data_IF_203406790293
#
_entry.id   IF_203406790293
#
_cell.length_a   1.000
_cell.length_b   1.000
_cell.length_c   1.000
_cell.angle_alpha   90.00
_cell.angle_beta   90.00
_cell.angle_gamma   90.00
#
_symmetry.space_group_name_H-M   'P 1'
#
loop_
_entity.id
_entity.type
_entity.pdbx_description
1 polymer ?
#
# COMPACT_ATOMS: atom_id res chain seq x y z
N UNK A 1 -0.33 -17.63 -18.63
CA UNK A 1 0.56 -17.22 -17.87
C UNK A 1 -0.64 -16.45 -16.59
N UNK A 2 -0.92 -15.49 -17.17
CA UNK A 2 -1.72 -14.09 -16.62
C UNK A 2 -3.02 -14.64 -15.71
N UNK A 3 -3.83 -15.84 -16.54
CA UNK A 3 -5.30 -16.00 -16.56
C UNK A 3 -5.29 -17.00 -14.90
N UNK A 4 -3.77 -17.88 -15.31
CA UNK A 4 -3.14 -18.71 -14.04
C UNK A 4 -2.88 -18.10 -12.79
N UNK A 5 -1.87 -16.95 -12.91
CA UNK A 5 -1.84 -16.36 -12.01
C UNK A 5 -3.29 -15.39 -11.13
N UNK A 6 -3.91 -14.90 -11.96
CA UNK A 6 -5.24 -14.38 -11.90
C UNK A 6 -6.06 -15.67 -10.56
N UNK A 7 -5.84 -16.74 -11.36
CA UNK A 7 -6.98 -17.85 -10.26
C UNK A 7 -5.97 -17.91 -9.27
N UNK A 8 -4.76 -18.45 -9.31
CA UNK A 8 -4.14 -18.21 -7.70
C UNK A 8 -4.14 -17.35 -6.86
N UNK A 9 -3.79 -16.47 -7.45
CA UNK A 9 -3.99 -14.90 -6.58
C UNK A 9 -5.50 -14.69 -6.16
N UNK A 10 -6.72 -14.95 -6.72
CA UNK A 10 -7.77 -15.35 -6.46
C UNK A 10 -8.03 -15.88 -5.33
N UNK A 11 -7.68 -17.35 -5.44
CA UNK A 11 -7.48 -18.64 -4.66
C UNK A 11 -6.89 -17.75 -3.01
N UNK A 12 -5.78 -17.68 -3.37
CA UNK A 12 -5.13 -16.90 -2.26
C UNK A 12 -5.86 -15.46 -1.11
N UNK A 13 -6.80 -15.02 -2.29
CA UNK A 13 -7.17 -13.60 -1.34
C UNK A 13 -9.03 -13.94 -0.83
N UNK A 14 -9.24 -15.01 -1.72
CA UNK A 14 -10.75 -15.79 -1.14
C UNK A 14 -9.81 -16.65 0.20
N UNK A 15 -8.95 -17.45 0.41
CA UNK A 15 -8.32 -17.76 1.33
C UNK A 15 -8.20 -16.99 2.48
N UNK A 16 -7.07 -16.07 2.59
CA UNK A 16 -6.73 -15.49 3.60
C UNK A 16 -7.55 -14.08 4.31
N UNK A 17 -8.71 -13.49 3.27
CA UNK A 17 -9.33 -12.33 3.38
C UNK A 17 -11.02 -12.95 3.48
N UNK A 18 -11.41 -14.08 2.77
CA UNK A 18 -12.81 -13.97 3.15
C UNK A 18 -13.21 -14.79 3.90
N UNK A 19 -12.54 -16.28 3.67
CA UNK A 19 -12.77 -17.75 4.15
C UNK A 19 -11.82 -17.85 5.20
N UNK A 20 -11.15 -17.07 6.21
CA UNK A 20 -10.64 -17.33 7.60
C UNK A 20 -10.92 -16.60 8.10
N UNK A 21 -11.89 -17.06 9.34
CA UNK A 21 -12.32 -15.97 10.11
C UNK A 21 -11.76 -15.67 11.40
N UNK A 22 -11.65 -14.57 11.67
CA UNK A 22 -11.51 -13.34 12.76
C UNK A 22 -11.04 -14.34 13.81
N UNK A 23 -11.93 -15.71 14.41
CA UNK A 23 -11.42 -16.46 15.58
C UNK A 23 -10.40 -17.50 15.24
N UNK A 24 -10.37 -17.54 13.93
CA UNK A 24 -8.90 -19.11 13.48
C UNK A 24 -7.85 -18.03 14.08
N UNK A 25 -7.32 -16.93 13.07
CA UNK A 25 -6.46 -15.83 13.57
C UNK A 25 -6.55 -15.72 15.07
N UNK A 26 -7.37 -15.56 15.94
CA UNK A 26 -6.55 -15.32 17.28
C UNK A 26 -6.78 -16.43 17.93
N UNK A 27 -6.77 -18.06 17.08
CA UNK A 27 -6.48 -19.07 18.19
C UNK A 27 -5.42 -19.59 17.63
N UNK A 28 -5.67 -19.39 16.55
CA UNK A 28 -4.07 -19.93 15.51
C UNK A 28 -2.76 -19.93 16.74
N UNK A 29 -2.50 -19.31 17.22
CA UNK A 29 -1.27 -18.58 17.93
C UNK A 29 -1.27 -19.96 19.39
N UNK A 30 -2.61 -20.46 19.78
CA UNK A 30 -2.25 -21.41 20.94
C UNK A 30 -2.92 -23.16 20.33
N UNK A 31 -3.43 -22.73 19.41
CA UNK A 31 -4.24 -24.28 19.08
C UNK A 31 -3.76 -24.76 17.32
N UNK A 32 -2.95 -25.43 16.91
CA UNK A 32 -2.39 -25.43 15.58
C UNK A 32 -3.49 -25.68 14.53
N UNK A 33 -4.38 -26.48 15.47
CA UNK A 33 -5.61 -27.02 14.61
C UNK A 33 -6.71 -25.63 13.49
N UNK A 34 -6.93 -24.59 13.94
CA UNK A 34 -6.95 -23.64 13.16
C UNK A 34 -6.11 -22.82 12.37
N UNK A 35 -4.88 -23.33 12.31
CA UNK A 35 -3.96 -23.03 11.29
C UNK A 35 -4.24 -24.08 9.71
N UNK A 36 -4.12 -25.48 10.52
CA UNK A 36 -4.61 -26.37 9.50
C UNK A 36 -6.09 -26.12 8.90
N UNK A 37 -7.02 -26.18 9.60
CA UNK A 37 -7.89 -25.34 8.58
C UNK A 37 -7.94 -24.22 7.82
N UNK A 38 -7.39 -23.30 8.26
CA UNK A 38 -6.66 -22.35 7.24
C UNK A 38 -6.44 -22.67 6.00
N UNK A 39 -5.26 -23.88 6.13
CA UNK A 39 -4.65 -24.14 4.83
C UNK A 39 -5.54 -25.62 4.32
N UNK A 40 -6.50 -26.32 5.01
CA UNK A 40 -6.87 -26.75 4.02
C UNK A 40 -8.11 -25.70 3.09
N UNK A 41 -8.69 -24.81 3.63
CA UNK A 41 -9.50 -23.87 2.99
C UNK A 41 -8.71 -23.58 1.09
N UNK A 42 -7.34 -23.13 1.40
CA UNK A 42 -6.56 -22.97 0.15
C UNK A 42 -6.89 -23.86 -0.85
N UNK A 43 -6.07 -25.79 -0.02
CA UNK A 43 -6.35 -26.73 -0.69
C UNK A 43 -7.38 -26.88 -1.37
N UNK A 44 -8.63 -26.55 -0.56
CA UNK A 44 -9.74 -26.97 -1.01
C UNK A 44 -10.46 -25.90 -2.49
N UNK A 45 -9.88 -24.55 -2.20
CA UNK A 45 -10.01 -23.70 -3.05
C UNK A 45 -9.73 -23.59 -4.50
N UNK A 46 -8.31 -24.20 -4.51
CA UNK A 46 -7.07 -24.88 -5.65
C UNK A 46 -7.76 -25.91 -6.13
N UNK A 47 -8.07 -26.98 -5.50
CA UNK A 47 -8.93 -28.16 -6.33
C UNK A 47 -9.84 -27.87 -7.08
N UNK A 48 -11.04 -26.93 -6.41
CA UNK A 48 -12.21 -26.16 -7.62
C UNK A 48 -11.43 -25.63 -8.49
N UNK A 49 -10.51 -24.76 -8.55
CA UNK A 49 -10.54 -23.47 -9.71
C UNK A 49 -9.51 -24.31 -10.75
N UNK A 50 -8.74 -25.53 -10.30
CA UNK A 50 -8.14 -25.62 -11.28
C UNK A 50 -8.18 -27.66 -11.55
N UNK A 51 -9.47 -27.57 -11.10
CA UNK A 51 -10.33 -28.81 -11.28
C UNK A 51 -10.04 -29.77 -12.63
N UNK A 52 -10.60 -28.70 -13.43
CA UNK A 52 -10.19 -29.22 -15.55
C UNK A 52 -9.14 -29.67 -15.68
N UNK A 53 -8.15 -29.57 -14.77
CA UNK A 53 -6.52 -29.99 -15.41
C UNK A 53 -5.94 -30.60 -13.80
N UNK A 54 -6.85 -31.22 -13.30
CA UNK A 54 -6.36 -31.65 -11.89
C UNK A 54 -4.75 -32.60 -12.15
N UNK A 55 -5.13 -33.03 -12.85
CA UNK A 55 -3.78 -34.28 -13.03
C UNK A 55 -2.28 -33.86 -14.03
N UNK A 56 -2.50 -32.25 -14.13
CA UNK A 56 -1.37 -31.74 -13.82
C UNK A 56 -1.55 -30.37 -12.91
N UNK A 57 -2.03 -30.46 -12.55
CA UNK A 57 -1.88 -29.14 -11.30
C UNK A 57 -1.97 -29.70 -9.46
N UNK A 58 -1.83 -30.96 -9.69
CA UNK A 58 -1.76 -31.68 -8.13
C UNK A 58 -0.75 -31.67 -7.41
N UNK A 59 0.42 -31.78 -7.98
CA UNK A 59 1.82 -31.69 -7.38
C UNK A 59 2.09 -29.95 -7.25
N UNK A 60 2.11 -28.84 -8.02
CA UNK A 60 1.55 -27.84 -7.47
C UNK A 60 1.01 -27.18 -6.61
N UNK A 61 -0.63 -27.66 -6.77
CA UNK A 61 -1.60 -27.60 -5.84
C UNK A 61 -1.11 -27.71 -4.18
N UNK A 62 -0.02 -28.99 -4.10
CA UNK A 62 0.12 -29.75 -2.43
C UNK A 62 1.95 -28.26 -2.22
N UNK A 63 2.42 -27.97 -3.23
CA UNK A 63 3.78 -26.82 -2.86
C UNK A 63 2.83 -25.85 -2.47
N UNK A 64 1.66 -25.15 -3.80
CA UNK A 64 0.84 -23.98 -2.41
C UNK A 64 0.81 -24.26 -0.94
N UNK A 65 0.08 -25.19 -1.05
CA UNK A 65 -0.38 -25.44 0.19
C UNK A 65 0.15 -25.75 1.19
N UNK A 66 1.36 -26.51 1.07
CA UNK A 66 2.67 -26.54 1.75
C UNK A 66 3.50 -24.89 2.38
N UNK A 67 3.66 -24.72 0.84
CA UNK A 67 4.23 -23.39 0.98
C UNK A 67 3.34 -21.76 1.85
N UNK A 68 2.05 -22.48 1.72
CA UNK A 68 1.43 -21.43 2.45
C UNK A 68 1.19 -21.50 4.13
N UNK A 69 0.94 -22.57 4.22
CA UNK A 69 1.22 -23.79 5.78
C UNK A 69 3.06 -23.17 6.27
N UNK A 70 3.95 -23.41 5.75
CA UNK A 70 5.29 -23.01 6.44
C UNK A 70 5.47 -21.35 6.42
N UNK A 71 4.96 -20.25 5.46
CA UNK A 71 4.64 -19.10 5.50
C UNK A 71 3.84 -18.44 6.95
N UNK A 72 2.60 -19.26 6.65
CA UNK A 72 2.02 -18.62 8.24
C UNK A 72 2.27 -19.38 9.22
N UNK A 73 3.10 -20.24 9.46
CA UNK A 73 4.07 -20.71 10.46
C UNK A 73 5.18 -19.77 11.01
N UNK A 74 5.64 -19.49 9.81
CA UNK A 74 6.48 -18.16 10.16
C UNK A 74 6.13 -16.77 10.43
N UNK A 75 4.67 -16.37 9.90
CA UNK A 75 4.27 -15.33 10.69
C UNK A 75 3.59 -15.59 12.09
N UNK A 76 3.23 -16.57 12.15
CA UNK A 76 3.10 -16.53 13.81
C UNK A 76 4.67 -16.51 15.02
N UNK A 77 5.39 -16.91 14.34
CA UNK A 77 6.57 -17.03 15.23
C UNK A 77 7.31 -15.74 15.14
N UNK A 78 6.74 -14.67 13.98
CA UNK A 78 7.47 -13.29 14.04
C UNK A 78 6.73 -12.70 14.49
N UNK A 79 5.32 -12.98 14.78
CA UNK A 79 4.57 -12.30 15.74
C UNK A 79 4.62 -12.50 17.30
N UNK A 80 5.33 -13.42 17.45
CA UNK A 80 5.72 -13.73 19.28
C UNK A 80 6.74 -12.70 18.97
N UNK A 81 7.78 -12.58 18.02
CA UNK A 81 9.13 -11.83 18.40
C UNK A 81 8.99 -10.43 18.16
N UNK A 82 8.60 -10.31 17.53
CA UNK A 82 8.18 -8.61 17.11
C UNK A 82 6.83 -8.21 17.07
N UNK A 83 5.92 -8.06 17.87
CA UNK A 83 4.54 -8.05 18.47
C UNK A 83 4.26 -6.40 18.21
N UNK A 84 5.51 -5.61 18.19
CA UNK A 84 4.96 -4.26 18.23
C UNK A 84 4.89 -3.73 16.50
N UNK A 85 5.25 -4.91 15.47
CA UNK A 85 5.41 -4.06 14.32
C UNK A 85 4.27 -5.01 13.23
N UNK A 86 2.85 -5.06 13.53
CA UNK A 86 1.89 -5.42 12.93
C UNK A 86 1.77 -5.29 11.54
N UNK A 87 1.50 -4.16 11.13
CA UNK A 87 1.66 -4.00 9.75
C UNK A 87 2.97 -4.03 9.16
N UNK A 88 4.21 -4.62 9.50
CA UNK A 88 5.39 -5.21 8.52
C UNK A 88 5.33 -6.48 8.71
N UNK A 89 4.91 -6.86 9.73
CA UNK A 89 4.59 -8.56 9.36
C UNK A 89 3.53 -8.74 8.52
N UNK A 90 2.63 -8.44 8.88
CA UNK A 90 1.52 -8.68 7.40
C UNK A 90 2.05 -8.28 6.28
N UNK A 91 2.37 -6.83 5.76
CA UNK A 91 3.09 -6.97 4.55
C UNK A 91 3.86 -7.97 4.43
N UNK A 92 5.08 -8.04 4.99
CA UNK A 92 5.82 -9.28 4.71
C UNK A 92 5.64 -10.30 4.00
N UNK A 93 4.15 -11.09 5.01
CA UNK A 93 3.81 -11.83 5.02
C UNK A 93 2.87 -12.20 3.77
N UNK A 94 2.42 -10.99 2.98
CA UNK A 94 1.68 -10.93 2.25
C UNK A 94 2.77 -11.08 0.34
N UNK A 95 3.82 -10.59 0.63
CA UNK A 95 4.88 -10.68 -0.27
C UNK A 95 4.96 -12.20 -0.44
N UNK A 96 5.27 -12.57 0.62
CA UNK A 96 6.22 -14.15 0.67
C UNK A 96 5.09 -14.71 0.23
N UNK A 97 3.36 -14.67 0.23
CA UNK A 97 2.62 -15.34 -0.57
C UNK A 97 2.41 -15.29 -1.63
N UNK A 98 2.67 -13.83 -2.35
CA UNK A 98 2.64 -13.64 -3.64
C UNK A 98 3.97 -14.04 -4.59
N UNK A 99 5.06 -14.34 -3.74
CA UNK A 99 6.23 -14.68 -3.89
C UNK A 99 6.27 -16.25 -4.19
N UNK A 100 5.74 -16.89 -3.58
CA UNK A 100 5.65 -18.29 -3.75
C UNK A 100 4.42 -18.40 -5.22
N UNK A 101 3.47 -17.86 -5.27
CA UNK A 101 2.63 -17.51 -6.32
C UNK A 101 3.20 -17.45 -7.72
N UNK A 102 4.41 -16.61 -7.78
CA UNK A 102 5.69 -16.01 -8.54
C UNK A 102 6.49 -17.19 -9.16
N UNK A 103 6.64 -18.11 -7.93
CA UNK A 103 7.74 -18.82 -8.18
C UNK A 103 6.95 -20.13 -8.71
N UNK A 104 5.73 -20.70 -8.70
CA UNK A 104 5.17 -21.82 -9.15
C UNK A 104 4.77 -21.11 -10.55
N UNK A 105 4.63 -19.86 -10.67
CA UNK A 105 4.28 -19.54 -12.58
C UNK A 105 5.50 -19.77 -13.24
N UNK A 106 6.38 -19.25 -12.57
CA UNK A 106 7.87 -19.37 -13.14
C UNK A 106 8.33 -20.68 -13.08
N UNK A 107 8.17 -21.58 -12.59
CA UNK A 107 8.43 -22.80 -12.57
C UNK A 107 7.28 -23.94 -13.46
N UNK A 108 6.15 -23.43 -13.85
CA UNK A 108 5.71 -24.17 -14.86
C UNK A 108 5.67 -23.92 -16.00
N UNK A 109 6.38 -22.37 -16.50
CA UNK A 109 5.69 -21.44 -17.21
C UNK A 109 7.24 -20.70 -18.12
N UNK A 110 8.03 -20.89 -17.09
CA UNK A 110 9.53 -20.34 -16.94
C UNK A 110 9.82 -18.94 -17.06
N UNK A 111 11.00 -18.65 -16.79
CA UNK A 111 10.62 -16.95 -16.64
C UNK A 111 10.25 -15.94 -17.85
N UNK A 112 9.53 -15.22 -17.94
CA UNK A 112 9.36 -14.86 -19.36
C UNK A 112 10.77 -13.51 -19.54
N UNK A 113 11.20 -13.69 -20.66
CA UNK A 113 12.08 -12.69 -21.10
C UNK A 113 12.19 -11.16 -21.21
N UNK A 114 10.74 -11.25 -20.79
CA UNK A 114 10.80 -9.55 -20.89
C UNK A 114 10.81 -8.89 -19.25
N UNK A 115 10.90 -10.06 -18.37
CA UNK A 115 10.89 -9.74 -16.85
C UNK A 115 12.50 -8.62 -16.35
N UNK A 116 13.50 -9.04 -17.21
CA UNK A 116 14.55 -8.38 -16.61
C UNK A 116 14.41 -7.12 -17.57
N UNK A 117 13.59 -6.56 -18.41
CA UNK A 117 13.47 -5.27 -18.95
C UNK A 117 12.27 -4.22 -18.39
N UNK A 118 11.33 -5.20 -17.60
CA UNK A 118 9.94 -4.37 -16.47
C UNK A 118 10.67 -3.56 -15.69
N UNK A 119 11.73 -3.69 -15.08
CA UNK A 119 12.11 -3.24 -13.66
C UNK A 119 12.45 -1.83 -14.04
N UNK A 120 13.33 -1.90 -15.08
CA UNK A 120 14.35 -0.81 -15.26
C UNK A 120 14.06 0.01 -16.96
N UNK A 121 12.88 -0.18 -17.40
CA UNK A 121 12.46 0.72 -18.24
C UNK A 121 12.22 2.07 -17.68
N UNK A 122 12.51 3.05 -19.11
CA UNK A 122 12.19 4.67 -18.51
C UNK A 122 10.96 4.60 -18.27
N UNK A 123 9.80 4.01 -18.73
CA UNK A 123 8.35 4.17 -17.55
C UNK A 123 8.76 3.91 -16.67
N UNK A 124 8.73 2.62 -15.85
CA UNK A 124 8.74 2.46 -14.61
C UNK A 124 9.79 3.13 -13.91
N UNK A 125 10.90 3.85 -14.52
CA UNK A 125 12.06 4.60 -13.30
C UNK A 125 10.89 5.99 -12.88
N UNK A 126 10.47 6.90 -14.78
CA UNK A 126 9.83 7.73 -14.54
C UNK A 126 8.37 7.63 -13.25
N UNK A 127 7.62 6.38 -13.36
CA UNK A 127 6.79 5.86 -12.34
C UNK A 127 7.39 6.43 -10.53
N UNK A 128 8.60 5.83 -10.51
CA UNK A 128 9.64 5.37 -9.72
C UNK A 128 9.79 6.82 -8.67
N UNK A 129 10.58 7.19 -9.92
CA UNK A 129 10.55 8.97 -9.56
C UNK A 129 9.25 9.86 -9.04
N UNK A 130 8.77 10.05 -9.66
CA UNK A 130 7.19 10.40 -9.46
C UNK A 130 6.77 10.09 -7.75
N UNK A 131 6.89 8.85 -7.84
CA UNK A 131 6.30 8.56 -6.15
C UNK A 131 7.35 9.03 -5.01
N UNK A 132 8.68 8.75 -5.65
CA UNK A 132 9.59 9.64 -4.48
C UNK A 132 9.72 10.70 -4.42
N UNK A 133 9.30 11.42 -5.22
CA UNK A 133 9.36 13.19 -5.37
C UNK A 133 8.09 13.42 -4.45
N UNK A 134 6.88 12.65 -4.84
CA UNK A 134 5.74 12.51 -3.95
C UNK A 134 5.38 12.27 -2.35
N UNK A 135 6.60 11.39 -2.22
CA UNK A 135 6.33 10.87 -0.47
C UNK A 135 7.45 11.12 0.34
N UNK A 136 8.91 11.17 -0.33
CA UNK A 136 9.84 11.40 0.37
C UNK A 136 10.09 12.92 0.12
N UNK A 137 10.26 12.98 -1.35
CA UNK A 137 10.98 14.75 -1.06
C UNK A 137 10.29 15.50 -0.92
N UNK A 138 8.74 15.48 -1.51
CA UNK A 138 8.01 16.79 -0.87
C UNK A 138 7.66 17.18 0.24
N UNK A 139 7.70 15.79 1.11
CA UNK A 139 7.19 16.59 3.02
C UNK A 139 8.63 17.26 3.07
N UNK A 140 10.08 16.78 2.75
CA UNK A 140 11.10 17.37 3.18
C UNK A 140 11.08 18.58 2.74
N UNK A 141 10.89 19.17 1.59
CA UNK A 141 10.47 20.07 1.12
C UNK A 141 9.49 21.26 1.66
N UNK A 142 8.31 20.98 2.09
CA UNK A 142 7.45 21.91 3.08
C UNK A 142 7.54 21.79 4.20
N UNK A 143 8.70 20.93 4.71
CA UNK A 143 9.15 21.01 6.27
C UNK A 143 10.17 22.87 6.19
N UNK A 144 11.33 22.18 5.08
CA UNK A 144 12.57 23.33 4.95
C UNK A 144 11.17 24.81 4.67
N UNK A 145 10.62 24.44 3.29
CA UNK A 145 9.86 25.71 3.29
C UNK A 145 9.24 26.62 4.46
N UNK A 146 8.38 25.93 5.36
CA UNK A 146 8.23 26.80 6.18
C UNK A 146 8.75 26.61 7.55
N UNK A 147 9.78 25.73 7.87
CA UNK A 147 10.81 26.19 8.82
C UNK A 147 11.19 27.95 9.12
N UNK A 148 10.90 28.72 8.24
CA UNK A 148 11.02 30.19 8.63
C UNK A 148 9.95 30.55 9.60
N UNK A 149 9.23 29.76 9.35
CA UNK A 149 7.61 30.36 10.30
C UNK A 149 7.41 29.87 11.45
N UNK A 150 7.88 28.82 11.84
CA UNK A 150 8.22 27.88 13.31
C UNK A 150 9.09 28.19 14.04
N UNK A 151 9.63 29.74 13.89
CA UNK A 151 10.26 29.85 14.87
C UNK A 151 9.34 30.58 16.52
N UNK A 152 8.02 31.05 15.83
CA UNK A 152 7.66 31.30 16.88
C UNK A 152 7.25 30.24 17.83
N UNK A 153 7.69 30.08 19.25
CA UNK A 153 7.90 28.64 20.42
C UNK A 153 6.88 28.13 20.69
N UNK A 154 5.44 28.07 20.48
CA UNK A 154 4.25 27.93 21.20
C UNK A 154 3.46 26.87 20.16
N UNK A 155 4.08 26.54 18.81
CA UNK A 155 2.79 25.90 18.02
C UNK A 155 3.36 23.86 18.64
N UNK A 156 4.69 24.28 19.15
CA UNK A 156 5.50 22.56 19.01
C UNK A 156 5.24 22.01 20.64
N UNK A 157 5.04 22.94 21.75
CA UNK A 157 4.58 22.37 23.09
C UNK A 157 3.66 21.55 23.30
N UNK A 158 1.77 21.98 22.36
CA UNK A 158 0.88 21.55 22.15
C UNK A 158 0.94 19.72 21.69
N UNK A 159 1.72 19.78 20.85
CA UNK A 159 1.76 18.09 19.84
C UNK A 159 2.52 17.19 20.21
N UNK A 160 3.55 17.48 21.26
CA UNK A 160 4.94 16.28 21.13
C UNK A 160 4.32 15.05 21.27
N UNK A 161 3.01 14.81 21.64
CA UNK A 161 2.44 13.11 21.70
C UNK A 161 1.54 12.76 20.84
N UNK A 162 2.08 11.52 20.27
CA UNK A 162 1.22 10.95 18.88
C UNK A 162 0.69 11.78 18.11
N UNK A 163 0.39 12.95 17.22
CA UNK A 163 0.06 13.01 16.12
C UNK A 163 0.80 13.46 14.38
N UNK A 164 2.39 13.34 15.25
CA UNK A 164 3.14 13.61 14.14
C UNK A 164 3.25 13.15 12.77
N UNK A 165 2.94 11.68 13.04
CA UNK A 165 3.15 10.78 11.61
C UNK A 165 1.57 10.67 10.86
N UNK A 166 0.46 11.11 11.96
CA UNK A 166 -0.50 11.29 10.78
C UNK A 166 -1.07 11.99 9.95
N UNK A 167 -0.46 13.53 10.41
CA UNK A 167 -0.61 14.77 9.24
C UNK A 167 0.51 14.59 8.06
N UNK A 168 1.58 13.78 8.28
CA UNK A 168 2.34 13.47 7.31
C UNK A 168 1.59 12.48 6.26
N UNK A 169 1.45 11.47 6.84
CA UNK A 169 0.80 10.38 5.80
C UNK A 169 -0.59 11.18 4.90
N UNK A 170 -1.50 11.53 5.72
CA UNK A 170 -2.55 12.55 5.18
C UNK A 170 -2.29 13.39 3.89
N UNK A 171 -0.92 14.42 4.71
CA UNK A 171 -0.42 15.00 3.11
C UNK A 171 0.05 14.29 2.07
N UNK A 172 0.58 13.03 2.17
CA UNK A 172 1.36 12.13 1.19
C UNK A 172 0.41 11.73 0.48
N UNK A 173 -0.79 10.73 1.24
CA UNK A 173 -2.01 10.47 0.64
C UNK A 173 -3.02 11.38 -0.60
N UNK A 174 -2.98 12.55 0.38
CA UNK A 174 -3.61 13.56 -0.83
C UNK A 174 -2.82 13.83 -2.11
N UNK A 175 -1.71 14.00 -1.52
CA UNK A 175 -0.80 14.31 -3.17
C UNK A 175 -0.84 13.43 -4.10
N UNK A 176 -0.44 11.74 -3.62
CA UNK A 176 -0.93 10.85 -4.64
C UNK A 176 -1.99 10.38 -5.07
N UNK A 177 -2.95 11.20 -4.57
CA UNK A 177 -4.71 11.09 -5.12
C UNK A 177 -4.42 12.22 -6.07
N UNK A 178 -3.37 13.83 -6.00
CA UNK A 178 -3.87 14.84 -6.62
C UNK A 178 -2.69 14.30 -8.17
N UNK A 179 -1.78 13.13 -8.02
CA UNK A 179 -0.88 12.98 -9.03
C UNK A 179 -1.89 11.35 -9.94
N UNK A 180 -2.55 10.93 -8.89
CA UNK A 180 -3.72 9.78 -9.52
C UNK A 180 -4.92 10.23 -10.56
N UNK A 181 -5.30 11.46 -9.96
CA UNK A 181 -6.13 12.30 -10.73
C UNK A 181 -5.53 12.64 -12.17
N UNK A 182 -4.87 13.42 -11.97
CA UNK A 182 -3.85 14.14 -13.21
C UNK A 182 -3.76 12.25 -14.16
N UNK A 183 -3.16 11.44 -14.60
CA UNK A 183 -2.91 10.44 -15.09
C UNK A 183 -4.20 9.69 -15.74
N UNK A 184 -5.06 9.62 -14.78
CA UNK A 184 -6.53 9.56 -15.55
C UNK A 184 -7.14 10.51 -15.89
N UNK A 185 -6.98 11.52 -15.94
CA UNK A 185 -7.61 12.71 -16.43
C UNK A 185 -8.75 13.56 -15.66
N UNK A 186 -8.85 13.15 -14.59
CA UNK A 186 -10.10 13.35 -13.57
C UNK A 186 -9.56 14.89 -12.83
N UNK A 187 -9.41 15.83 -13.41
CA UNK A 187 -9.01 16.84 -13.13
C UNK A 187 -10.22 17.32 -11.67
N UNK A 188 -11.32 17.51 -12.20
CA UNK A 188 -12.25 17.89 -11.51
C UNK A 188 -12.44 17.36 -9.78
N UNK A 189 -12.00 16.17 -10.06
CA UNK A 189 -11.46 15.14 -8.23
C UNK A 189 -10.46 16.22 -7.80
N UNK A 190 -9.39 17.11 -8.33
CA UNK A 190 -8.55 17.63 -7.67
C UNK A 190 -9.42 19.08 -6.83
N UNK A 191 -10.36 19.24 -7.39
CA UNK A 191 -11.09 20.21 -6.76
C UNK A 191 -11.96 19.61 -5.49
N UNK A 192 -13.04 18.52 -5.58
CA UNK A 192 -13.35 18.10 -5.08
C UNK A 192 -12.59 17.15 -3.79
N UNK A 193 -11.14 17.53 -3.42
CA UNK A 193 -10.30 16.58 -3.02
C UNK A 193 -10.12 18.44 -1.89
N UNK A 194 -9.80 18.97 -2.54
CA UNK A 194 -9.59 20.78 -1.99
C UNK A 194 -11.15 21.32 -1.47
N UNK A 195 -12.25 21.16 -2.16
CA UNK A 195 -13.65 21.52 -1.15
C UNK A 195 -13.66 20.28 0.33
N UNK A 196 -13.57 18.87 0.10
CA UNK A 196 -13.65 18.37 1.37
C UNK A 196 -12.36 18.55 2.58
N UNK A 197 -11.56 18.85 1.76
CA UNK A 197 -10.74 19.59 2.98
C UNK A 197 -10.87 21.01 3.54
N UNK A 198 -11.07 21.55 2.88
CA UNK A 198 -12.40 23.03 3.31
C UNK A 198 -12.83 22.40 4.48
N UNK A 199 -14.15 21.64 3.96
CA UNK A 199 -15.27 21.26 4.49
C UNK A 199 -14.62 20.30 6.41
N UNK A 200 -13.83 19.82 5.98
CA UNK A 200 -13.17 19.02 7.51
C UNK A 200 -12.44 20.49 8.49
N UNK A 201 -11.93 21.37 8.01
CA UNK A 201 -11.02 22.51 8.32
C UNK A 201 -12.44 23.86 9.08
N UNK A 202 -13.70 23.73 8.78
CA UNK A 202 -14.38 24.99 8.98
C UNK A 202 -14.79 24.98 10.55
N UNK A 203 -14.79 23.82 11.08
CA UNK A 203 -15.21 23.28 12.60
C UNK A 203 -14.16 23.93 13.55
N UNK A 204 -12.65 23.65 12.78
CA UNK A 204 -11.57 24.12 13.79
C UNK A 204 -10.84 25.57 13.71
N UNK A 205 -11.98 26.05 12.77
CA UNK A 205 -11.73 27.42 12.13
C UNK A 205 -12.52 28.33 12.95
N UNK A 206 -13.45 28.13 13.29
CA UNK A 206 -14.34 28.66 14.49
C UNK A 206 -14.12 28.69 15.51
N UNK A 207 -13.50 27.87 16.20
CA UNK A 207 -12.43 27.66 17.35
C UNK A 207 -11.60 28.37 17.34
N UNK A 208 -11.01 28.89 16.46
CA UNK A 208 -9.48 29.19 16.53
C UNK A 208 -9.50 30.73 17.20
N UNK A 209 -8.93 31.20 18.09
CA UNK A 209 -8.14 32.18 18.69
C UNK A 209 -7.29 32.69 17.71
N UNK A 210 -6.97 32.19 17.05
CA UNK A 210 -5.73 32.63 16.48
C UNK A 210 -5.52 32.18 14.73
N UNK A 211 -5.34 33.76 13.95
CA UNK A 211 -5.64 33.69 12.67
C UNK A 211 -4.60 32.90 11.73
N UNK A 212 -2.93 33.48 12.62
CA UNK A 212 -2.08 32.91 11.73
C UNK A 212 -2.29 31.61 11.53
N UNK A 213 -2.74 30.51 12.69
CA UNK A 213 -2.40 29.76 12.72
C UNK A 213 -3.24 28.45 10.99
N UNK A 214 -4.42 29.72 11.15
CA UNK A 214 -5.37 29.32 10.28
C UNK A 214 -4.41 29.77 8.98
N UNK A 215 -4.25 30.90 8.64
CA UNK A 215 -3.54 30.74 7.68
C UNK A 215 -2.51 30.16 6.88
N UNK A 216 -1.46 29.72 8.25
CA UNK A 216 -0.44 28.79 7.98
C UNK A 216 -0.81 27.64 7.25
N UNK A 217 -2.18 26.90 7.88
CA UNK A 217 -2.11 25.78 7.60
C UNK A 217 -2.66 25.45 6.14
N UNK A 218 -3.50 26.94 5.54
CA UNK A 218 -4.10 27.27 4.29
C UNK A 218 -3.12 27.06 3.48
N UNK A 219 -2.10 27.91 3.14
CA UNK A 219 -0.17 27.81 2.35
C UNK A 219 0.14 26.86 2.48
N UNK A 220 0.29 26.13 3.50
CA UNK A 220 0.80 25.22 3.56
C UNK A 220 0.15 23.56 2.62
N UNK A 221 -1.39 23.49 2.73
CA UNK A 221 -2.04 22.69 1.89
C UNK A 221 -1.59 23.56 0.89
N UNK A 222 -1.98 24.70 -0.18
CA UNK A 222 -1.64 25.08 -0.96
C UNK A 222 -0.95 24.51 -2.05
N UNK A 223 0.72 24.50 -0.82
CA UNK A 223 1.73 24.40 -1.86
C UNK A 223 2.09 23.37 -1.80
N UNK A 224 1.32 22.27 -0.94
CA UNK A 224 1.52 21.01 -1.24
C UNK A 224 0.70 20.49 -2.31
N UNK A 225 -0.32 21.30 -2.77
CA UNK A 225 -1.35 21.13 -3.87
C UNK A 225 -0.71 21.46 -4.97
N UNK A 226 0.01 22.71 -4.83
CA UNK A 226 0.98 23.00 -6.04
C UNK A 226 1.96 22.24 -6.68
N UNK A 227 2.81 21.41 -5.55
CA UNK A 227 3.77 20.32 -5.47
C UNK A 227 3.27 19.09 -6.14
N UNK A 228 2.07 18.74 -5.89
CA UNK A 228 1.69 17.30 -6.37
C UNK A 228 0.79 17.26 -7.81
N UNK A 229 0.50 18.95 -8.60
CA UNK A 229 0.21 18.76 -9.52
C UNK A 229 1.37 18.93 -10.62
N UNK A 230 2.32 20.09 -10.38
CA UNK A 230 3.78 20.13 -10.91
C UNK A 230 4.43 18.90 -11.05
N UNK A 231 3.87 17.61 -10.02
CA UNK A 231 4.55 16.54 -10.22
C UNK A 231 3.53 15.19 -11.17
N UNK A 232 2.89 15.63 -10.68
CA UNK A 232 1.72 15.00 -11.86
C UNK A 232 1.89 15.20 -13.54
N UNK A 233 1.97 16.83 -13.78
CA UNK A 233 2.03 16.95 -15.46
C UNK A 233 3.27 16.87 -15.95
N UNK A 234 4.02 16.61 -14.70
CA UNK A 234 5.88 16.77 -15.17
C UNK A 234 6.15 14.93 -15.71
N UNK A 235 5.21 14.08 -14.25
CA UNK A 235 4.86 12.59 -14.51
C UNK A 235 4.66 12.47 -16.30
N UNK A 236 3.16 12.77 -16.56
CA UNK A 236 2.57 13.02 -17.54
C UNK A 236 3.38 13.21 -18.69
N UNK A 237 3.75 14.65 -18.80
CA UNK A 237 4.77 15.12 -19.63
C UNK A 237 5.90 13.90 -20.23
N UNK A 238 6.71 13.79 -18.93
CA UNK A 238 7.61 13.27 -19.35
C UNK A 238 7.28 11.31 -19.66
N UNK A 239 6.14 10.99 -19.76
CA UNK A 239 5.52 9.47 -20.27
C UNK A 239 5.30 10.15 -21.95
N UNK A 240 5.20 10.85 -22.26
CA UNK A 240 5.05 11.35 -23.66
C UNK A 240 6.47 11.30 -24.71
N UNK A 241 7.32 11.02 -23.71
CA UNK A 241 8.97 10.88 -24.48
C UNK A 241 8.92 9.56 -24.41
N UNK A 242 8.32 8.77 -23.78
CA UNK A 242 9.19 7.25 -24.01
C UNK A 242 8.16 6.04 -24.16
#
# INVERSE_FOLDING_TARGET
MLAVFLKLLLCHILGDFVLQPKSWVAKRKDRIVYLFLHVVTHMVLLMVFFSSDFARWWPNILLITFGHLAIDSLKIWWERMWPYKPVLLFIVDQILHIALLVVVIIHMYGVPDQWTELFFTSKSLLYLIAFLLVTAVSPIFLRVFFSKWNQESDFYTKRKDTLMDAGMLIGIMERLIIVLFIQVNFLSGIGFLLAAKSVFRFGDLTNAKDTKFTEYILVGTLASFVIAIAIGYGLRFSLQFV
#
